data_IF_091628900071
#
_entry.id   IF_091628900071
#
_cell.length_a   1.000
_cell.length_b   1.000
_cell.length_c   1.000
_cell.angle_alpha   90.00
_cell.angle_beta   90.00
_cell.angle_gamma   90.00
#
_symmetry.space_group_name_H-M   'P 1'
#
loop_
_entity.id
_entity.type
_entity.pdbx_description
1 polymer ?
#
# COMPACT_ATOMS: atom_id res chain seq x y z
N UNK A 1 5.49 -14.94 -23.66
CA UNK A 1 5.57 -14.34 -22.59
C UNK A 1 4.14 -14.01 -21.99
N UNK A 2 3.95 -14.55 -20.53
CA UNK A 2 2.53 -14.41 -20.23
C UNK A 2 2.66 -13.42 -19.11
N UNK A 3 1.84 -11.86 -19.79
CA UNK A 3 1.38 -11.13 -19.38
C UNK A 3 0.88 -10.61 -17.86
N UNK A 4 1.92 -10.61 -17.06
CA UNK A 4 1.73 -10.90 -15.32
C UNK A 4 0.64 -9.66 -15.07
N UNK A 5 -0.20 -9.89 -15.22
CA UNK A 5 -1.72 -9.40 -14.94
C UNK A 5 -1.16 -8.66 -13.14
N UNK A 6 -1.45 -7.46 -13.47
CA UNK A 6 -1.24 -6.94 -12.24
C UNK A 6 -2.15 -6.83 -11.14
N UNK A 7 -1.70 -7.92 -10.12
CA UNK A 7 -2.85 -8.53 -9.48
C UNK A 7 -3.50 -6.53 -8.68
N UNK A 8 -5.10 -7.05 -8.73
CA UNK A 8 -5.71 -5.42 -7.78
C UNK A 8 -5.62 -5.56 -6.79
N UNK A 9 -4.87 -4.68 -6.14
CA UNK A 9 -5.00 -4.08 -4.53
C UNK A 9 -6.12 -3.71 -4.11
N UNK A 10 -6.66 -4.55 -3.20
CA UNK A 10 -7.84 -4.16 -2.14
C UNK A 10 -7.79 -2.71 -1.51
N UNK A 11 -9.01 -2.17 -1.30
CA UNK A 11 -9.06 -1.33 -0.57
C UNK A 11 -8.17 -1.26 1.18
N UNK A 12 -8.79 -2.60 1.86
CA UNK A 12 -8.10 -3.00 2.65
C UNK A 12 -6.63 -3.42 3.16
N UNK A 13 -5.73 -3.43 1.64
CA UNK A 13 -4.43 -4.04 1.70
C UNK A 13 -3.69 -1.97 1.65
N UNK A 14 -4.68 -1.22 0.93
CA UNK A 14 -4.00 0.05 0.83
C UNK A 14 -4.15 1.05 2.21
N UNK A 15 -5.52 0.30 2.88
CA UNK A 15 -5.80 0.76 4.16
C UNK A 15 -4.41 0.90 5.47
N UNK A 16 -4.22 -0.89 5.32
CA UNK A 16 -3.09 -0.91 5.70
C UNK A 16 -1.79 -0.76 5.23
N UNK A 17 -1.59 -0.65 4.32
CA UNK A 17 -0.13 0.33 3.49
C UNK A 17 -0.36 1.49 4.66
N UNK A 18 -1.16 2.73 4.51
CA UNK A 18 -1.39 4.30 4.93
C UNK A 18 -1.14 3.88 6.23
N UNK A 19 -2.15 2.94 7.19
CA UNK A 19 -1.50 2.30 8.70
C UNK A 19 0.04 2.40 8.82
N UNK A 20 0.47 1.85 8.53
CA UNK A 20 2.07 1.10 8.28
C UNK A 20 2.74 2.71 8.21
N UNK A 21 2.76 3.11 7.22
CA UNK A 21 3.15 4.44 7.01
C UNK A 21 2.82 5.82 8.24
N UNK A 22 1.47 5.81 8.68
CA UNK A 22 1.68 6.94 10.16
C UNK A 22 2.53 5.70 11.23
N UNK A 23 2.07 5.05 11.40
CA UNK A 23 3.06 4.20 12.53
C UNK A 23 4.65 4.07 12.65
N UNK A 24 4.84 4.37 11.25
CA UNK A 24 6.43 4.38 10.57
C UNK A 24 6.64 5.59 9.68
N UNK A 25 6.32 6.85 9.99
CA UNK A 25 6.50 8.18 8.48
C UNK A 25 7.87 7.91 8.27
N UNK A 26 8.81 7.38 8.98
CA UNK A 26 10.01 7.75 8.60
C UNK A 26 10.49 6.71 7.41
N UNK A 27 9.75 5.58 7.30
CA UNK A 27 9.84 4.50 5.79
C UNK A 27 10.13 5.24 4.81
N UNK A 28 10.94 4.84 4.34
CA UNK A 28 11.00 5.23 2.46
C UNK A 28 10.13 4.42 1.72
N UNK A 29 9.49 4.89 0.76
CA UNK A 29 8.20 4.18 -0.59
C UNK A 29 8.95 2.81 -0.78
N UNK A 30 10.44 2.35 -0.60
CA UNK A 30 10.75 0.94 -1.18
C UNK A 30 10.93 0.23 0.28
N UNK A 31 11.29 0.85 1.80
CA UNK A 31 10.86 0.37 2.53
C UNK A 31 9.39 -0.33 2.75
N UNK A 32 7.91 0.57 2.49
CA UNK A 32 6.66 -0.13 2.40
C UNK A 32 6.58 -0.87 1.60
N UNK A 33 7.06 -0.55 0.22
CA UNK A 33 7.09 -1.81 -1.12
C UNK A 33 7.93 -3.46 -0.62
N UNK A 34 8.75 -3.21 0.28
CA UNK A 34 9.30 -4.63 0.72
C UNK A 34 8.59 -5.08 1.91
N UNK A 35 7.94 -4.19 3.19
CA UNK A 35 6.94 -4.74 4.09
C UNK A 35 5.41 -5.19 3.21
N UNK A 36 4.94 -4.57 2.30
CA UNK A 36 3.77 -5.04 1.64
C UNK A 36 4.04 -5.92 0.76
N UNK A 37 4.96 -6.48 0.47
CA UNK A 37 5.35 -7.94 -0.78
C UNK A 37 5.48 -8.97 0.84
N UNK A 38 6.26 -8.20 1.94
CA UNK A 38 6.17 -9.65 2.63
C UNK A 38 4.87 -10.06 3.18
N UNK A 39 4.00 -8.61 3.64
CA UNK A 39 2.96 -9.05 4.34
C UNK A 39 1.36 -10.02 3.41
N UNK A 40 1.81 -9.40 1.84
CA UNK A 40 0.81 -10.13 0.92
C UNK A 40 1.27 -10.85 0.05
N UNK A 41 2.44 -10.86 -0.24
CA UNK A 41 3.06 -11.49 -1.58
C UNK A 41 2.54 -11.23 -2.75
N UNK A 42 2.62 -9.66 -2.52
CA UNK A 42 1.74 -8.95 -3.74
C UNK A 42 2.86 -7.53 -3.95
N UNK A 43 3.40 -7.46 -5.43
CA UNK A 43 4.36 -6.50 -5.78
C UNK A 43 3.38 -5.05 -6.24
N UNK A 44 3.91 -4.09 -5.37
CA UNK A 44 3.25 -2.83 -5.96
C UNK A 44 4.26 -2.14 -6.28
N UNK A 45 4.38 -1.30 -7.22
CA UNK A 45 4.74 0.13 -7.41
C UNK A 45 5.06 0.84 -7.02
N UNK A 46 6.24 1.64 -6.30
CA UNK A 46 6.81 2.82 -5.71
C UNK A 46 5.45 4.31 -6.29
N UNK A 47 5.02 4.13 -7.63
CA UNK A 47 4.19 5.27 -7.94
C UNK A 47 2.59 4.70 -7.56
N UNK A 48 2.46 3.89 -7.19
CA UNK A 48 1.27 3.40 -6.55
C UNK A 48 1.24 3.43 -4.87
N UNK A 49 2.43 3.42 -4.40
CA UNK A 49 2.44 3.42 -3.11
C UNK A 49 2.36 5.10 -2.83
N UNK A 50 3.02 5.95 -3.44
CA UNK A 50 2.64 6.96 -3.26
C UNK A 50 1.74 7.88 -2.96
N UNK A 51 0.59 7.20 -4.66
CA UNK A 51 -0.59 7.45 -4.73
C UNK A 51 -1.71 6.90 -3.18
N UNK A 52 -1.55 5.75 -2.99
CA UNK A 52 -2.06 5.51 -1.74
C UNK A 52 -1.61 6.44 -0.59
N UNK A 53 -0.70 6.86 0.00
CA UNK A 53 -0.18 7.74 1.20
C UNK A 53 -0.65 9.03 0.67
N UNK A 54 -1.16 9.64 -0.70
CA UNK A 54 -1.46 10.77 -0.97
C UNK A 54 -3.08 11.23 -0.11
N UNK A 55 -3.70 12.21 -0.39
CA UNK A 55 -4.95 13.03 0.40
C UNK A 55 -5.90 12.23 -0.40
N UNK A 56 -5.45 12.42 -1.59
CA UNK A 56 -7.44 11.45 -2.29
C UNK A 56 -7.13 10.02 -1.91
N UNK A 57 -6.17 9.12 -0.78
CA UNK A 57 -6.67 7.92 -0.11
C UNK A 57 -6.84 8.12 1.15
N UNK A 58 -7.23 9.41 1.81
CA UNK A 58 -7.45 9.61 3.45
C UNK A 58 -8.92 9.17 3.50
N UNK A 59 -9.31 8.85 2.72
CA UNK A 59 -10.93 8.42 3.28
C UNK A 59 -10.64 6.68 4.09
N UNK A 60 -9.61 5.67 3.38
CA UNK A 60 -9.30 4.55 3.55
C UNK A 60 -8.79 4.62 5.13
N UNK A 61 -8.64 5.63 5.59
CA UNK A 61 -8.14 4.85 7.44
C UNK A 61 -9.19 5.21 7.78
N UNK A 62 -10.44 5.37 7.53
CA UNK A 62 -11.61 5.12 8.24
C UNK A 62 -12.09 3.99 8.03
N UNK A 63 -11.52 3.06 6.64
CA UNK A 63 -12.05 1.81 7.15
C UNK A 63 -11.53 0.83 7.39
N UNK A 64 -10.24 0.93 7.61
CA UNK A 64 -9.84 0.04 8.58
C UNK A 64 -10.56 -0.17 10.41
N UNK A 65 -11.45 0.57 10.52
CA UNK A 65 -11.85 0.49 12.08
C UNK A 65 -12.88 -0.14 12.08
N UNK A 66 -13.41 -1.19 11.12
CA UNK A 66 -14.44 -1.80 11.18
C UNK A 66 -14.29 -3.88 11.46
#
# INVERSE_FOLDING_TARGET
MPKQTRQSISNSQKAALRAQHHLKPYLSNLALQKWFHEMYKQRINPSSISRILSPAFAFLDNIQSH
#
